data_IF_656971165747
#
_entry.id   IF_656971165747
#
_cell.length_a   1.000
_cell.length_b   1.000
_cell.length_c   1.000
_cell.angle_alpha   90.00
_cell.angle_beta   90.00
_cell.angle_gamma   90.00
#
_symmetry.space_group_name_H-M   'P 1'
#
loop_
_entity.id
_entity.type
_entity.pdbx_description
1 polymer ?
#
# COMPACT_ATOMS: atom_id res chain seq x y z
N UNK A 1 -2.70 21.30 -22.78
CA UNK A 1 -1.88 20.83 -21.88
C UNK A 1 -3.17 20.91 -20.79
N UNK A 2 -3.86 22.27 -20.60
CA UNK A 2 -4.69 22.56 -19.72
C UNK A 2 -5.94 21.33 -19.63
N UNK A 3 -6.44 20.90 -20.57
CA UNK A 3 -7.66 20.01 -20.88
C UNK A 3 -7.40 18.68 -20.36
N UNK A 4 -5.85 18.59 -20.81
CA UNK A 4 -5.46 16.69 -20.20
C UNK A 4 -5.09 17.17 -18.70
N UNK A 5 -4.68 18.01 -17.46
CA UNK A 5 -4.65 17.83 -16.63
C UNK A 5 -5.59 17.87 -15.88
N UNK A 6 -7.26 18.53 -16.58
CA UNK A 6 -8.40 18.17 -15.95
C UNK A 6 -8.89 17.02 -15.82
N UNK A 7 -8.64 16.34 -16.88
CA UNK A 7 -8.81 14.75 -17.18
C UNK A 7 -8.21 13.58 -16.31
N UNK A 8 -7.35 13.88 -15.81
CA UNK A 8 -6.22 13.28 -15.40
C UNK A 8 -6.58 13.36 -13.86
N UNK A 9 -6.74 14.12 -13.34
CA UNK A 9 -6.89 14.98 -12.11
C UNK A 9 -8.15 14.04 -11.23
N UNK A 10 -9.25 13.78 -12.11
CA UNK A 10 -10.44 12.59 -10.56
C UNK A 10 -9.83 11.21 -10.82
N UNK A 11 -8.74 10.53 -11.61
CA UNK A 11 -8.07 9.51 -11.78
C UNK A 11 -6.93 9.61 -10.69
N UNK A 12 -6.44 10.20 -10.50
CA UNK A 12 -5.04 10.65 -9.65
C UNK A 12 -5.79 10.68 -7.88
N UNK A 13 -6.84 11.83 -8.33
CA UNK A 13 -7.80 11.49 -6.80
C UNK A 13 -8.29 10.14 -6.19
N UNK A 14 -8.65 9.01 -7.12
CA UNK A 14 -9.35 7.79 -6.90
C UNK A 14 -7.90 7.16 -6.40
N UNK A 15 -6.86 7.09 -7.12
CA UNK A 15 -5.34 6.62 -6.66
C UNK A 15 -4.82 6.36 -5.46
N UNK A 16 -4.87 7.86 -4.93
CA UNK A 16 -4.60 8.56 -3.48
C UNK A 16 -5.65 7.69 -2.73
N UNK A 17 -7.01 7.95 -2.65
CA UNK A 17 -7.91 7.75 -1.80
C UNK A 17 -7.67 6.26 -2.05
N UNK A 18 -7.67 5.31 -3.09
CA UNK A 18 -7.50 3.50 -3.33
C UNK A 18 -6.23 3.02 -2.18
N UNK A 19 -5.02 4.17 -2.30
CA UNK A 19 -3.75 3.66 -1.72
C UNK A 19 -4.06 3.83 -0.35
N UNK A 20 -4.20 5.01 0.03
CA UNK A 20 -4.66 5.68 1.80
C UNK A 20 -5.69 4.19 2.30
N UNK A 21 -6.38 3.55 1.86
CA UNK A 21 -7.74 2.77 2.27
C UNK A 21 -6.97 1.43 2.26
N UNK A 22 -6.09 1.36 1.02
CA UNK A 22 -4.93 0.20 1.22
C UNK A 22 -4.48 0.21 2.45
N UNK A 23 -3.34 1.06 2.57
CA UNK A 23 -2.58 1.56 3.80
C UNK A 23 -3.18 1.09 4.92
N UNK A 24 -4.33 1.70 5.00
CA UNK A 24 -5.16 2.12 6.84
C UNK A 24 -5.28 0.53 7.04
N UNK A 25 -6.00 0.08 6.18
CA UNK A 25 -6.34 -1.67 6.03
C UNK A 25 -5.40 -2.34 7.08
N UNK A 26 -4.06 -2.21 6.03
CA UNK A 26 -2.65 -2.86 6.23
C UNK A 26 -2.46 -2.68 7.90
N UNK A 27 -2.28 -1.83 8.22
CA UNK A 27 -1.95 -0.75 9.78
C UNK A 27 -3.03 -1.68 10.78
N UNK A 28 -4.08 -1.36 10.29
CA UNK A 28 -5.40 -2.53 10.86
C UNK A 28 -4.94 -4.06 11.24
N UNK A 29 -5.03 -4.47 10.18
CA UNK A 29 -4.41 -5.93 10.24
C UNK A 29 -3.47 -6.05 11.52
N UNK A 30 -1.88 -5.38 11.56
CA UNK A 30 -1.16 -5.32 11.96
C UNK A 30 -1.70 -5.21 13.33
N UNK A 31 -2.36 -4.24 13.90
CA UNK A 31 -2.55 -4.01 15.56
C UNK A 31 -3.39 -5.05 15.57
N UNK A 32 -3.88 -5.37 14.91
CA UNK A 32 -4.77 -7.12 15.46
C UNK A 32 -4.07 -7.85 15.52
N UNK A 33 -3.20 -7.93 14.68
CA UNK A 33 -1.96 -8.98 15.01
C UNK A 33 -1.48 -8.87 16.52
N UNK A 34 -0.96 -7.67 16.67
CA UNK A 34 -0.06 -7.32 17.83
C UNK A 34 -1.05 -7.41 18.79
N UNK A 35 -2.48 -7.32 18.68
CA UNK A 35 -3.55 -7.42 19.71
C UNK A 35 -3.55 -8.98 20.66
N UNK A 36 -3.86 -9.33 19.55
CA UNK A 36 -3.51 -10.82 19.47
C UNK A 36 -2.38 -11.93 20.08
N UNK A 37 -1.37 -11.38 19.56
CA UNK A 37 0.35 -11.68 20.28
C UNK A 37 0.10 -11.19 22.05
N UNK A 38 -0.52 -10.34 22.37
CA UNK A 38 -0.49 -9.76 23.83
C UNK A 38 -1.30 -10.46 24.35
N UNK A 39 -2.73 -11.36 23.92
CA UNK A 39 -3.66 -11.70 24.44
C UNK A 39 -2.94 -13.32 25.02
N UNK A 40 -2.50 -13.62 24.06
CA UNK A 40 -1.69 -15.35 24.03
C UNK A 40 -1.34 -14.85 25.22
N UNK A 41 -0.35 -14.12 24.80
CA UNK A 41 1.20 -13.86 26.20
C UNK A 41 0.45 -13.74 27.27
N UNK A 42 -0.81 -13.12 27.02
CA UNK A 42 -1.11 -12.67 29.03
C UNK A 42 -2.28 -14.25 29.39
N UNK A 43 -2.67 -14.87 28.69
CA UNK A 43 -3.21 -15.81 28.68
C UNK A 43 -2.24 -17.02 29.10
N UNK A 44 -0.89 -17.12 28.87
CA UNK A 44 -0.01 -17.97 28.83
C UNK A 44 0.87 -17.98 30.27
N UNK A 45 0.49 -16.72 30.69
CA UNK A 45 1.31 -16.23 31.84
C UNK A 45 0.07 -16.43 32.92
N UNK A 46 -1.87 -16.31 32.69
CA UNK A 46 -2.70 -16.42 33.27
C UNK A 46 -2.46 -18.28 33.78
N UNK A 47 -2.44 -18.88 32.77
CA UNK A 47 -2.33 -20.24 33.17
C UNK A 47 -0.71 -20.61 33.96
N UNK A 48 -0.20 -20.39 33.39
CA UNK A 48 1.26 -20.63 34.82
C UNK A 48 1.45 -20.41 36.32
N UNK A 49 0.72 -18.53 36.09
CA UNK A 49 0.03 -18.38 37.53
C UNK A 49 -1.24 -19.18 38.07
N UNK A 50 -1.90 -19.80 37.04
CA UNK A 50 -3.25 -20.72 38.21
C UNK A 50 -3.15 -21.97 38.60
N UNK A 51 -1.82 -22.61 37.43
CA UNK A 51 -1.72 -24.54 37.80
C UNK A 51 -0.62 -24.53 38.74
N UNK A 52 -0.30 -23.25 39.43
CA UNK A 52 1.00 -23.42 40.59
C UNK A 52 -0.01 -23.85 41.72
N UNK A 53 -0.38 -25.31 42.21
CA UNK A 53 -1.67 -25.36 43.38
C UNK A 53 -0.80 -25.19 44.63
N UNK A 54 0.34 -24.38 45.02
CA UNK A 54 0.78 -23.89 46.16
C UNK A 54 1.10 -22.72 46.10
N UNK A 55 0.56 -21.77 46.27
CA UNK A 55 0.53 -20.27 46.78
C UNK A 55 1.22 -20.10 48.07
N UNK A 56 1.85 -20.95 48.45
CA UNK A 56 3.55 -20.44 48.89
C UNK A 56 4.58 -20.44 47.63
N UNK A 57 4.16 -19.27 46.33
CA UNK A 57 5.12 -18.91 45.74
C UNK A 57 5.90 -18.17 45.90
N UNK A 58 7.55 -18.46 45.81
CA UNK A 58 8.42 -18.23 46.20
C UNK A 58 8.05 -16.43 45.60
N UNK A 59 8.15 -15.30 45.87
CA UNK A 59 7.86 -14.07 45.39
C UNK A 59 8.67 -13.74 44.34
N UNK A 60 10.35 -14.47 44.66
CA UNK A 60 11.32 -13.91 43.69
C UNK A 60 10.80 -14.56 42.71
N UNK A 61 10.38 -15.85 42.55
CA UNK A 61 10.06 -16.51 41.47
C UNK A 61 8.88 -16.03 40.41
N UNK A 62 7.78 -15.00 41.11
CA UNK A 62 6.76 -14.66 40.76
C UNK A 62 7.41 -13.11 40.07
N UNK A 63 8.11 -12.38 40.21
CA UNK A 63 9.18 -11.31 40.22
C UNK A 63 9.59 -11.96 38.58
N UNK A 64 10.30 -12.74 38.85
CA UNK A 64 11.11 -13.63 37.84
C UNK A 64 9.85 -13.75 36.20
N UNK A 65 8.72 -14.42 36.45
CA UNK A 65 7.91 -14.16 35.49
C UNK A 65 7.15 -13.34 35.03
N UNK A 66 7.17 -11.95 35.82
CA UNK A 66 6.71 -10.46 35.27
C UNK A 66 7.23 -9.64 34.88
N UNK A 67 9.37 -10.22 34.88
CA UNK A 67 10.14 -9.82 34.25
C UNK A 67 10.05 -10.20 32.59
N UNK A 68 10.05 -11.59 32.96
CA UNK A 68 9.43 -12.53 31.46
C UNK A 68 8.67 -11.85 30.73
N UNK A 69 7.53 -11.41 31.20
CA UNK A 69 6.16 -10.97 30.69
C UNK A 69 6.24 -9.33 30.05
N UNK A 70 7.17 -8.55 31.21
CA UNK A 70 8.04 -7.39 30.52
C UNK A 70 8.41 -7.54 29.40
N UNK A 71 9.39 -7.99 29.19
CA UNK A 71 10.24 -8.67 28.04
C UNK A 71 9.44 -8.69 26.41
N UNK A 72 8.93 -9.78 27.23
CA UNK A 72 7.87 -10.35 25.75
C UNK A 72 7.32 -9.42 24.97
N UNK A 73 6.22 -8.48 26.35
CA UNK A 73 5.67 -7.49 25.95
C UNK A 73 6.23 -6.26 25.48
N UNK A 74 7.66 -5.79 25.95
CA UNK A 74 8.23 -4.70 25.01
C UNK A 74 9.03 -5.26 23.79
N UNK A 75 9.19 -6.43 23.81
CA UNK A 75 9.65 -7.01 21.97
C UNK A 75 8.31 -6.77 21.25
N UNK A 76 7.26 -7.19 21.65
CA UNK A 76 5.87 -7.42 20.91
C UNK A 76 5.48 -5.73 20.52
N UNK A 77 6.05 -4.59 21.51
CA UNK A 77 5.44 -3.27 21.03
C UNK A 77 6.65 -2.64 20.47
N UNK A 78 7.39 -2.94 20.21
CA UNK A 78 8.80 -2.73 19.53
C UNK A 78 8.02 -2.13 18.44
N UNK A 79 8.59 -1.27 17.51
CA UNK A 79 8.27 -0.37 16.41
C UNK A 79 9.00 -2.24 15.11
N UNK A 80 7.64 -2.37 14.70
CA UNK A 80 8.01 -3.72 14.09
C UNK A 80 8.42 -2.93 12.57
N UNK A 81 9.89 -3.07 11.91
CA UNK A 81 10.90 -3.08 10.76
C UNK A 81 10.23 -4.00 9.83
N UNK A 82 8.41 -3.58 9.43
CA UNK A 82 7.73 -3.34 8.45
C UNK A 82 7.90 -2.27 8.41
N UNK A 83 9.50 -1.67 7.58
CA UNK A 83 9.76 -0.87 6.77
C UNK A 83 8.58 -1.21 6.04
N UNK A 84 7.83 0.20 5.11
CA UNK A 84 7.14 -0.16 3.76
C UNK A 84 8.21 0.10 3.20
N UNK A 85 9.13 -1.48 2.94
CA UNK A 85 9.90 -1.17 1.93
C UNK A 85 9.41 -0.70 0.19
N UNK A 86 10.07 0.92 0.45
CA UNK A 86 9.77 1.10 -1.41
C UNK A 86 9.89 0.33 -1.59
N UNK A 87 9.78 -0.96 -2.03
CA UNK A 87 10.30 -1.62 -3.45
C UNK A 87 9.52 -1.49 -4.28
N UNK A 88 10.70 -0.67 -5.36
CA UNK A 88 10.29 -0.21 -6.89
C UNK A 88 9.32 0.30 -7.41
N UNK A 89 9.00 1.24 -6.45
CA UNK A 89 8.48 2.33 -7.55
C UNK A 89 9.35 3.44 -8.13
N UNK A 90 10.27 3.65 -8.04
CA UNK A 90 11.47 4.41 -8.06
C UNK A 90 12.26 3.83 -9.34
N UNK A 91 12.15 2.56 -9.23
CA UNK A 91 13.80 2.55 -10.36
C UNK A 91 12.93 1.37 -11.99
N UNK A 92 11.79 1.23 -11.36
CA UNK A 92 11.26 0.58 -13.30
C UNK A 92 10.26 2.33 -13.58
N UNK A 93 9.48 3.35 -13.02
CA UNK A 93 9.40 4.38 -13.82
C UNK A 93 10.54 4.99 -14.80
N UNK A 94 11.65 5.16 -13.95
CA UNK A 94 12.63 5.64 -14.78
C UNK A 94 13.01 5.21 -15.61
N UNK A 95 13.04 3.83 -16.23
CA UNK A 95 13.15 2.88 -17.17
C UNK A 95 12.59 2.91 -18.08
N UNK A 96 11.00 2.93 -17.67
CA UNK A 96 10.04 2.86 -18.66
C UNK A 96 9.68 4.47 -19.14
N UNK A 97 9.76 5.21 -18.54
CA UNK A 97 10.21 7.10 -19.08
C UNK A 97 11.36 6.83 -19.95
N UNK A 98 12.59 6.30 -19.52
CA UNK A 98 13.73 6.60 -20.37
C UNK A 98 12.85 5.68 -21.78
N UNK A 99 12.60 4.53 -21.71
CA UNK A 99 12.25 3.67 -22.88
C UNK A 99 10.83 4.52 -24.24
N UNK A 100 10.33 5.08 -23.24
CA UNK A 100 9.34 5.80 -24.23
C UNK A 100 9.91 7.13 -24.44
N UNK A 101 10.59 7.46 -24.03
CA UNK A 101 11.06 9.01 -24.29
C UNK A 101 13.05 8.75 -25.36
N UNK A 102 13.53 7.86 -25.23
CA UNK A 102 14.75 7.81 -24.85
C UNK A 102 15.25 6.88 -26.35
N UNK A 103 14.75 6.47 -27.33
CA UNK A 103 14.65 6.21 -28.91
C UNK A 103 14.76 7.24 -29.66
N UNK A 104 14.57 8.53 -29.35
CA UNK A 104 14.07 9.55 -30.38
C UNK A 104 14.71 11.05 -30.32
N UNK A 105 15.35 11.13 -29.33
CA UNK A 105 16.56 12.31 -29.46
C UNK A 105 17.40 12.53 -29.23
N UNK A 106 18.14 13.32 -30.27
CA UNK A 106 19.76 13.55 -30.50
C UNK A 106 19.87 14.20 -29.28
N UNK A 107 20.82 14.13 -28.62
CA UNK A 107 21.64 14.96 -27.99
C UNK A 107 21.93 16.47 -28.36
N UNK A 108 21.09 17.32 -27.77
CA UNK A 108 21.53 18.70 -28.00
C UNK A 108 22.42 19.34 -27.58
N UNK A 109 23.75 18.65 -28.18
CA UNK A 109 24.75 18.97 -28.60
C UNK A 109 25.36 19.87 -29.97
N UNK A 110 24.44 21.01 -30.06
CA UNK A 110 25.46 22.49 -30.37
C UNK A 110 26.56 21.78 -31.67
N UNK A 111 26.20 22.10 -33.09
CA UNK A 111 26.92 22.56 -33.68
C UNK A 111 25.80 23.24 -35.24
N UNK A 112 26.01 24.90 -34.94
CA UNK A 112 25.11 25.15 -35.87
C UNK A 112 25.81 25.12 -37.04
N UNK A 113 25.40 24.56 -37.95
CA UNK A 113 25.57 24.85 -39.62
C UNK A 113 24.14 24.79 -39.93
N UNK A 114 23.99 25.75 -41.20
CA UNK A 114 23.17 26.26 -41.74
C UNK A 114 22.36 25.46 -42.60
N UNK A 115 21.34 24.72 -42.62
CA UNK A 115 20.46 24.42 -43.61
C UNK A 115 18.96 24.83 -43.69
N UNK A 116 18.83 24.54 -45.01
CA UNK A 116 17.71 25.40 -45.54
C UNK A 116 17.02 24.50 -45.63
N UNK A 117 15.54 25.74 -44.77
CA UNK A 117 14.01 24.97 -44.91
C UNK A 117 13.43 24.28 -46.17
N UNK A 118 12.82 22.95 -45.97
CA UNK A 118 11.89 23.04 -46.70
C UNK A 118 10.18 23.14 -46.32
N UNK A 119 9.53 24.10 -46.52
CA UNK A 119 8.09 24.07 -46.06
C UNK A 119 7.57 22.79 -46.43
N UNK A 120 6.48 21.99 -45.60
CA UNK A 120 5.83 21.13 -46.06
C UNK A 120 4.30 21.22 -45.11
N UNK A 121 3.38 22.00 -45.68
CA UNK A 121 2.09 22.52 -45.65
C UNK A 121 1.77 20.40 -46.10
N UNK A 122 1.02 19.65 -44.81
CA UNK A 122 0.44 18.75 -45.01
C UNK A 122 -0.97 18.68 -44.00
N UNK A 123 -1.93 19.15 -44.06
CA UNK A 123 -3.13 19.04 -43.95
C UNK A 123 -3.77 17.63 -43.93
N UNK A 124 -4.37 16.51 -42.59
CA UNK A 124 -5.59 15.87 -42.57
C UNK A 124 -6.36 15.96 -41.55
N UNK A 125 -7.49 16.04 -41.15
CA UNK A 125 -8.81 15.37 -40.39
C UNK A 125 -8.92 13.68 -39.65
N UNK A 126 -9.36 14.57 -38.65
CA UNK A 126 -10.12 14.16 -38.02
C UNK A 126 -10.66 12.69 -38.31
N UNK A 127 -11.10 12.15 -37.33
CA UNK A 127 -12.34 10.90 -36.83
C UNK A 127 -12.01 10.22 -35.29
N UNK A 128 -13.12 11.13 -34.94
CA UNK A 128 -14.32 10.53 -34.35
C UNK A 128 -13.94 9.03 -33.31
N UNK A 129 -14.32 9.19 -31.89
CA UNK A 129 -15.33 8.26 -31.35
C UNK A 129 -15.43 6.74 -30.81
N UNK A 130 -15.24 6.64 -29.92
CA UNK A 130 -16.58 6.82 -28.97
C UNK A 130 -17.09 5.43 -28.52
N UNK A 131 -16.55 4.84 -27.13
CA UNK A 131 -17.08 4.02 -26.55
C UNK A 131 -18.30 2.72 -26.30
N UNK A 132 -18.53 1.73 -25.85
CA UNK A 132 -19.15 1.32 -24.79
C UNK A 132 -18.94 -0.05 -24.19
N UNK A 133 -18.67 0.50 -22.91
CA UNK A 133 -18.79 -1.24 -21.78
C UNK A 133 -19.98 -1.05 -21.29
N UNK A 134 -20.58 -2.14 -21.35
CA UNK A 134 -21.93 -2.25 -20.44
C UNK A 134 -21.24 -3.55 -19.47
N UNK A 135 -22.01 -2.70 -18.33
CA UNK A 135 -22.19 -3.41 -16.67
C UNK A 135 -22.92 -3.88 -16.49
N UNK A 136 -22.39 -5.29 -16.14
CA UNK A 136 -23.19 -6.08 -15.86
C UNK A 136 -23.23 -6.48 -13.77
N UNK A 137 -23.72 -5.70 -13.01
CA UNK A 137 -23.87 -6.00 -11.74
C UNK A 137 -25.28 -6.03 -10.73
N UNK A 138 -25.31 -7.75 -10.71
CA UNK A 138 -26.22 -8.24 -9.42
C UNK A 138 -27.48 -7.53 -8.63
N UNK A 139 -28.08 -8.36 -8.35
CA UNK A 139 -28.82 -7.94 -7.16
C UNK A 139 -28.79 -9.43 -7.04
N UNK A 140 -28.85 -9.26 -5.44
CA UNK A 140 -28.60 -10.53 -4.54
C UNK A 140 -30.46 -10.61 -3.53
N UNK A 141 -30.33 -11.87 -3.23
CA UNK A 141 -31.41 -12.74 -2.32
C UNK A 141 -31.41 -11.22 -0.95
N UNK A 142 -32.67 -11.57 -0.95
CA UNK A 142 -32.71 -11.52 0.44
C UNK A 142 -34.49 -12.41 1.06
N UNK A 143 -33.85 -13.74 1.60
CA UNK A 143 -35.01 -14.76 2.17
C UNK A 143 -35.20 -14.35 3.81
N UNK A 144 -36.03 -14.98 4.19
CA UNK A 144 -36.68 -15.47 5.33
C UNK A 144 -36.07 -14.56 6.54
N UNK A 145 -37.15 -14.67 7.49
CA UNK A 145 -38.22 -15.31 7.72
C UNK A 145 -39.10 -14.58 9.07
N UNK A 146 -40.18 -15.42 9.09
CA UNK A 146 -41.13 -14.79 11.05
C UNK A 146 -40.66 -16.22 11.30
N UNK A 147 -41.03 -15.97 12.65
CA UNK A 147 -41.03 -17.86 13.45
C UNK A 147 -42.39 -18.18 13.09
#
# INVERSE_FOLDING_TARGET
>A
MAALLQHVRPWMQCAIEESEARIEKRVEHMMDQKVQAIHKRLDAFELRVLERPTLIVDVVTLQKEIESLCKDLTGLLAPSETEPEPASIAQVDDTVLSALFGDGMPSPDSTRTVRKRPRSSRTSDDTKAGRASKREHQKTEVARGNP
#
